data_IF_545423980829
#
_entry.id   IF_545423980829
#
_cell.length_a   1.000
_cell.length_b   1.000
_cell.length_c   1.000
_cell.angle_alpha   90.00
_cell.angle_beta   90.00
_cell.angle_gamma   90.00
#
_symmetry.space_group_name_H-M   'P 1'
#
loop_
_entity.id
_entity.type
_entity.pdbx_description
1 polymer ?
#
# COMPACT_ATOMS: atom_id res chain seq x y z
N UNK A 1 -7.96 9.36 -5.95
CA UNK A 1 -7.08 9.95 -5.73
C UNK A 1 -5.91 9.58 -5.19
N UNK A 2 -4.81 10.69 -4.80
CA UNK A 2 -3.05 10.15 -5.14
C UNK A 2 -2.68 10.06 -3.89
N UNK A 3 -1.87 9.39 -3.66
CA UNK A 3 -1.34 8.62 -2.30
C UNK A 3 0.17 8.97 -2.14
N UNK A 4 0.74 9.45 -1.31
CA UNK A 4 1.99 9.82 -1.53
C UNK A 4 2.62 9.12 -0.31
N UNK A 5 4.10 8.71 -0.81
CA UNK A 5 4.85 7.53 0.37
C UNK A 5 6.27 7.12 0.20
N UNK A 6 6.87 6.96 1.15
CA UNK A 6 8.13 6.49 1.05
C UNK A 6 8.39 4.70 0.56
N UNK A 7 8.39 3.88 -0.13
CA UNK A 7 8.75 3.08 -0.48
C UNK A 7 10.59 2.48 -0.07
N UNK A 8 10.66 1.81 0.53
CA UNK A 8 11.98 1.57 0.59
C UNK A 8 12.09 -0.11 0.90
N UNK A 9 12.95 -0.41 -0.49
CA UNK A 9 12.88 -2.24 -1.04
C UNK A 9 14.22 -2.22 -0.86
N UNK A 10 14.88 -3.14 -0.83
CA UNK A 10 16.24 -3.44 -0.29
C UNK A 10 17.63 -2.36 0.14
N UNK A 11 16.85 -1.34 0.56
CA UNK A 11 17.99 -0.03 1.68
C UNK A 11 17.67 1.06 0.53
N UNK A 12 17.23 0.83 -0.29
CA UNK A 12 16.62 2.07 -1.21
C UNK A 12 14.86 2.94 -1.07
N UNK A 13 15.46 3.86 -0.67
CA UNK A 13 13.98 4.32 -0.33
C UNK A 13 13.83 5.43 -1.56
N UNK A 14 12.66 5.45 -2.00
CA UNK A 14 12.12 5.99 -3.02
C UNK A 14 10.92 6.88 -2.57
N UNK A 15 10.71 8.25 -2.80
CA UNK A 15 9.13 8.70 -2.97
C UNK A 15 8.33 8.25 -3.94
N UNK A 16 7.34 7.44 -3.67
CA UNK A 16 6.31 7.09 -4.92
C UNK A 16 4.95 7.50 -4.91
N UNK A 17 4.00 8.01 -5.81
CA UNK A 17 2.98 8.52 -5.89
C UNK A 17 2.21 7.44 -7.17
N UNK A 18 1.14 6.77 -6.20
CA UNK A 18 0.22 5.98 -6.42
C UNK A 18 -1.61 6.36 -6.57
N UNK A 19 -2.20 5.62 -7.18
CA UNK A 19 -3.66 5.87 -7.18
C UNK A 19 -4.44 5.00 -6.06
N UNK A 20 -4.88 5.30 -5.09
CA UNK A 20 -5.36 4.76 -4.17
C UNK A 20 -6.95 5.34 -4.07
N UNK A 21 -7.84 4.43 -3.48
CA UNK A 21 -9.44 4.14 -3.39
C UNK A 21 -9.59 4.30 -1.89
N UNK A 22 -10.52 4.98 -1.69
CA UNK A 22 -10.83 5.13 0.29
C UNK A 22 -13.05 4.99 -0.22
N UNK A 23 -12.94 3.61 0.42
CA UNK A 23 -14.88 3.34 1.10
C UNK A 23 -14.77 3.65 2.30
N UNK A 24 -15.87 3.76 2.55
CA UNK A 24 -16.37 3.85 3.77
C UNK A 24 -17.48 2.62 3.41
N UNK A 25 -17.58 1.66 4.16
CA UNK A 25 -18.12 0.78 4.32
C UNK A 25 -18.71 -0.11 5.74
N UNK A 26 -19.80 -0.08 6.11
CA UNK A 26 -20.28 -0.35 7.45
C UNK A 26 -19.25 0.03 8.40
N UNK A 27 -19.46 1.23 8.33
CA UNK A 27 -18.62 2.28 9.68
C UNK A 27 -17.19 1.85 9.80
N UNK A 28 -16.77 1.07 8.84
CA UNK A 28 -15.27 1.13 8.52
C UNK A 28 -14.48 1.90 7.42
N UNK A 29 -13.33 2.26 7.58
CA UNK A 29 -12.55 2.67 6.39
C UNK A 29 -11.85 1.93 5.83
N UNK A 30 -12.11 1.59 4.65
CA UNK A 30 -11.47 0.60 3.43
C UNK A 30 -10.28 1.85 2.97
N UNK A 31 -9.56 1.52 2.48
CA UNK A 31 -8.44 2.03 1.85
C UNK A 31 -8.01 0.87 0.86
N UNK A 32 -7.53 0.88 -0.22
CA UNK A 32 -7.00 -0.02 -1.33
C UNK A 32 -6.60 0.94 -2.24
N UNK A 33 -5.06 0.34 -2.51
CA UNK A 33 -3.97 0.83 -3.60
C UNK A 33 -3.90 -0.05 -4.26
N UNK A 34 -3.52 -0.27 -5.87
CA UNK A 34 -2.82 -0.88 -6.90
C UNK A 34 -2.14 -0.18 -7.80
N UNK A 35 -0.47 -0.44 -7.61
CA UNK A 35 0.30 -0.05 -8.87
C UNK A 35 1.59 -1.13 -8.89
N UNK A 36 2.48 -0.78 -9.60
CA UNK A 36 3.36 -1.37 -9.95
C UNK A 36 4.58 -0.93 -10.09
N UNK A 37 5.79 -1.91 -9.20
CA UNK A 37 6.96 -1.68 -9.16
C UNK A 37 8.12 -2.35 -9.96
N UNK A 38 8.94 -1.63 -10.52
CA UNK A 38 10.05 -2.40 -10.90
C UNK A 38 11.73 -3.02 -10.19
N UNK A 39 11.65 -3.98 -9.63
CA UNK A 39 13.03 -4.07 -9.19
C UNK A 39 14.77 -3.28 -9.44
N UNK A 40 14.59 -3.25 -10.58
CA UNK A 40 15.41 -2.02 -11.14
C UNK A 40 15.27 -0.67 -10.76
N UNK A 41 14.26 -0.54 -10.57
CA UNK A 41 14.14 1.15 -9.76
C UNK A 41 14.45 0.90 -8.32
N UNK A 42 14.77 0.02 -7.72
CA UNK A 42 15.33 0.11 -6.43
C UNK A 42 16.64 -0.81 -6.18
N UNK A 43 17.52 -0.02 -7.63
CA UNK A 43 18.55 -0.55 -7.82
C UNK A 43 19.27 -2.36 -7.65
N UNK A 44 17.88 -3.32 -7.53
CA UNK A 44 17.92 -4.82 -7.71
C UNK A 44 18.56 -5.26 -9.20
N UNK A 45 19.43 -5.83 -9.32
CA UNK A 45 19.86 -6.24 -10.34
C UNK A 45 19.44 -7.70 -10.67
N UNK A 46 18.93 -8.05 -11.70
CA UNK A 46 18.27 -9.88 -11.60
C UNK A 46 19.75 -10.19 -12.63
N UNK A 47 20.29 -11.56 -12.37
CA UNK A 47 21.40 -12.39 -12.85
C UNK A 47 20.30 -12.99 -14.02
N UNK A 48 21.69 -12.85 -15.25
CA UNK A 48 21.13 -13.59 -16.57
C UNK A 48 20.06 -15.14 -16.51
N UNK A 49 21.04 -15.17 -15.02
CA UNK A 49 20.52 -16.93 -15.49
C UNK A 49 18.89 -17.28 -14.97
N UNK A 50 18.47 -16.24 -13.98
CA UNK A 50 17.12 -16.19 -13.03
C UNK A 50 16.74 -14.80 -13.65
N UNK A 51 16.83 -14.41 -14.90
CA UNK A 51 16.12 -13.58 -15.08
C UNK A 51 14.44 -13.94 -16.04
N UNK A 52 14.59 -15.33 -16.18
CA UNK A 52 13.21 -15.58 -16.47
C UNK A 52 12.51 -16.05 -15.19
N UNK A 53 12.88 -16.27 -14.60
CA UNK A 53 12.50 -16.73 -13.29
C UNK A 53 11.47 -15.40 -12.30
N UNK A 54 12.10 -13.98 -12.28
CA UNK A 54 12.06 -12.85 -11.86
C UNK A 54 11.33 -11.56 -12.97
N UNK A 55 10.17 -11.76 -12.44
CA UNK A 55 9.25 -10.93 -13.48
C UNK A 55 10.08 -9.04 -13.03
N UNK A 56 10.00 -8.63 -14.13
CA UNK A 56 10.48 -6.74 -14.65
C UNK A 56 10.07 -6.30 -13.74
N UNK A 57 8.20 -6.68 -13.75
CA UNK A 57 7.61 -5.49 -12.87
C UNK A 57 6.68 -6.46 -11.92
N UNK A 58 6.45 -5.68 -10.77
CA UNK A 58 5.73 -6.54 -9.77
C UNK A 58 4.75 -5.55 -9.59
N UNK A 59 3.37 -6.38 -9.02
CA UNK A 59 1.95 -5.92 -8.66
C UNK A 59 2.32 -5.30 -7.19
N UNK A 60 1.78 -4.62 -6.95
CA UNK A 60 1.50 -4.41 -5.07
C UNK A 60 0.55 -3.75 -4.90
N UNK A 61 -0.51 -4.71 -4.42
CA UNK A 61 -1.73 -4.27 -4.12
C UNK A 61 -1.73 -3.83 -2.85
N UNK A 62 -2.26 -2.68 -1.82
CA UNK A 62 -2.69 -2.10 -0.23
C UNK A 62 -3.77 -2.77 -0.08
N UNK A 63 -4.43 -3.30 0.68
CA UNK A 63 -5.56 -3.17 1.38
C UNK A 63 -5.93 -2.65 2.74
N UNK A 64 -6.12 -1.60 3.27
CA UNK A 64 -6.10 -1.35 4.90
C UNK A 64 -7.23 -0.81 5.11
N UNK A 65 -7.50 -1.78 6.20
CA UNK A 65 -8.99 -1.30 7.26
C UNK A 65 -9.34 -0.60 8.41
N UNK A 66 -9.60 0.52 8.57
CA UNK A 66 -9.59 1.05 10.12
C UNK A 66 -10.50 0.89 10.76
N UNK A 67 -10.68 0.26 11.74
CA UNK A 67 -12.24 0.44 12.50
C UNK A 67 -12.15 1.21 12.89
N UNK A 68 -13.64 2.04 13.33
CA UNK A 68 -13.69 3.11 14.31
C UNK A 68 -13.34 2.69 15.51
N UNK A 69 -12.84 3.81 15.97
CA UNK A 69 -12.38 4.08 17.41
C UNK A 69 -13.75 4.23 18.40
N UNK A 70 -13.27 2.87 19.68
CA UNK A 70 -14.78 2.59 20.34
C UNK A 70 -15.04 4.25 21.13
N UNK A 71 -16.48 4.48 20.33
CA UNK A 71 -16.71 5.66 21.50
C UNK A 71 -17.57 5.70 22.47
N UNK A 72 -16.58 5.35 23.31
CA UNK A 72 -17.33 5.84 24.90
C UNK A 72 -18.92 6.48 24.85
N UNK A 73 -19.45 6.70 24.23
CA UNK A 73 -21.18 7.11 24.29
C UNK A 73 -21.50 7.02 26.28
N UNK A 74 -21.00 7.61 26.83
CA UNK A 74 -21.47 7.83 28.13
C UNK A 74 -22.84 8.14 27.94
N UNK A 75 -23.57 6.64 28.44
CA UNK A 75 -25.02 6.51 29.19
C UNK A 75 -25.74 7.49 29.87
N UNK A 76 -25.64 8.86 29.69
CA UNK A 76 -26.38 9.48 31.01
C UNK A 76 -27.72 9.54 30.86
N UNK A 77 -28.23 7.86 31.19
CA UNK A 77 -29.45 7.65 31.41
C UNK A 77 -29.70 8.78 33.10
N UNK A 78 -30.61 9.12 32.61
CA UNK A 78 -31.18 9.76 34.32
C UNK A 78 -32.81 9.14 34.58
#
# INVERSE_FOLDING_TARGET
MQVEGDLTIHGVKRRVKVPGTLELKNNRLLVTSKFAVAPADYNIEIPALVRDNIAKSMEVTLAFSCDPAPTSQTAVAR
#
